data_IF_339690703488
#
_entry.id   IF_339690703488
#
_cell.length_a   1.000
_cell.length_b   1.000
_cell.length_c   1.000
_cell.angle_alpha   90.00
_cell.angle_beta   90.00
_cell.angle_gamma   90.00
#
_symmetry.space_group_name_H-M   'P 1'
#
loop_
_entity.id
_entity.type
_entity.pdbx_description
1 polymer ?
#
# COMPACT_ATOMS: atom_id res chain seq x y z
N UNK A 1 22.80 15.40 -3.22
CA UNK A 1 20.96 14.01 -2.81
C UNK A 1 21.37 13.36 -1.98
N UNK A 2 20.63 12.89 -1.24
CA UNK A 2 20.56 12.14 -0.16
C UNK A 2 19.71 10.97 -0.22
N UNK A 3 19.98 9.48 -0.03
CA UNK A 3 19.55 8.32 -0.70
C UNK A 3 18.66 7.82 0.58
N UNK A 4 17.56 8.12 0.21
CA UNK A 4 16.60 7.34 1.25
C UNK A 4 15.61 6.32 0.95
N UNK A 5 16.10 5.76 2.04
CA UNK A 5 15.66 4.02 1.71
C UNK A 5 13.92 3.85 2.59
N UNK A 6 13.12 3.00 2.43
CA UNK A 6 11.54 2.56 2.51
C UNK A 6 11.97 1.89 3.66
N UNK A 7 11.43 3.05 5.00
CA UNK A 7 11.35 2.36 6.20
C UNK A 7 10.73 1.18 6.35
N UNK A 8 9.92 0.43 5.86
CA UNK A 8 9.73 -1.09 5.96
C UNK A 8 9.99 -1.58 5.29
N UNK A 9 11.33 -2.11 4.43
CA UNK A 9 11.54 -2.41 3.32
C UNK A 9 12.28 -4.37 3.75
N UNK A 10 12.46 -4.33 5.53
CA UNK A 10 12.52 -5.72 6.05
C UNK A 10 11.11 -6.28 6.15
N UNK A 11 10.41 -5.75 5.80
CA UNK A 11 8.84 -6.16 6.38
C UNK A 11 8.29 -7.84 5.66
N UNK A 12 8.62 -9.00 6.54
CA UNK A 12 8.05 -10.04 5.62
C UNK A 12 6.87 -10.14 5.24
N UNK A 13 6.02 -10.11 4.41
CA UNK A 13 4.90 -10.23 3.52
C UNK A 13 4.39 -12.23 4.13
N UNK A 14 3.25 -12.10 4.83
CA UNK A 14 2.73 -13.55 5.14
C UNK A 14 2.61 -14.49 4.09
N UNK A 15 2.89 -15.63 3.77
CA UNK A 15 2.48 -16.54 2.48
C UNK A 15 1.22 -17.16 2.33
N UNK A 16 0.32 -16.68 3.86
CA UNK A 16 -1.06 -17.03 3.50
C UNK A 16 -1.50 -15.69 3.10
N UNK A 17 -1.43 -14.51 1.93
CA UNK A 17 -2.28 -13.36 2.25
C UNK A 17 -2.70 -13.39 1.06
N UNK A 18 -3.91 -12.96 0.86
CA UNK A 18 -4.92 -13.22 -0.22
C UNK A 18 -5.25 -11.82 -0.77
N UNK A 19 -4.86 -11.07 -0.14
CA UNK A 19 -5.15 -9.36 -0.27
C UNK A 19 -4.09 -8.53 -0.51
N UNK A 20 -3.10 -8.10 -1.35
CA UNK A 20 -1.50 -7.58 -1.29
C UNK A 20 -2.49 -6.34 -1.62
N UNK A 21 -1.92 -4.95 -0.67
CA UNK A 21 -2.54 -3.55 -0.75
C UNK A 21 -0.94 -3.04 -1.25
N UNK A 22 -1.03 -2.58 -2.54
CA UNK A 22 0.20 -1.83 -2.80
C UNK A 22 0.02 0.13 -2.29
N UNK A 23 1.01 0.61 -1.93
CA UNK A 23 1.32 1.72 -2.04
C UNK A 23 2.63 2.47 -2.46
N UNK A 24 2.87 3.77 -2.73
CA UNK A 24 3.63 4.10 -3.33
C UNK A 24 5.13 4.60 -2.38
N UNK A 25 5.30 4.95 -1.82
CA UNK A 25 6.39 4.96 -0.93
C UNK A 25 6.54 5.52 0.76
N UNK A 26 7.05 4.70 1.68
CA UNK A 26 7.42 5.36 3.15
C UNK A 26 8.72 5.65 3.41
N UNK A 27 9.10 6.76 3.50
CA UNK A 27 10.61 6.93 3.83
C UNK A 27 11.07 7.03 4.73
N UNK A 28 12.30 6.07 5.23
CA UNK A 28 12.92 6.48 6.09
C UNK A 28 13.44 7.55 6.37
N UNK A 29 12.88 8.46 7.29
CA UNK A 29 13.75 9.58 8.06
C UNK A 29 13.00 10.19 9.64
N UNK A 30 14.09 10.56 9.95
CA UNK A 30 14.05 10.90 11.06
C UNK A 30 12.39 11.67 11.41
N UNK A 31 11.93 12.18 10.96
CA UNK A 31 10.21 12.88 10.60
C UNK A 31 8.91 11.89 10.77
N UNK A 32 9.61 10.58 10.24
CA UNK A 32 8.48 9.82 9.68
C UNK A 32 8.38 8.50 11.14
N UNK A 33 7.24 9.25 11.76
CA UNK A 33 6.70 8.60 13.17
C UNK A 33 6.18 7.35 12.89
N UNK A 34 5.87 7.03 11.58
CA UNK A 34 5.35 5.96 11.52
C UNK A 34 5.67 4.49 12.17
N UNK A 35 5.06 3.63 12.83
CA UNK A 35 5.22 2.65 13.40
C UNK A 35 5.14 1.27 12.61
N UNK A 36 3.89 1.51 11.39
CA UNK A 36 3.82 -0.11 10.50
C UNK A 36 3.04 1.33 9.23
N UNK A 37 2.72 0.78 8.00
CA UNK A 37 2.43 1.06 6.95
C UNK A 37 1.07 2.10 7.45
N UNK A 38 1.16 2.78 6.48
CA UNK A 38 0.13 3.76 6.65
C UNK A 38 0.26 4.32 8.07
N UNK A 39 0.78 4.24 8.97
CA UNK A 39 0.55 4.80 10.68
C UNK A 39 1.07 6.01 11.34
N UNK A 40 0.85 7.25 10.15
CA UNK A 40 0.92 8.57 10.06
C UNK A 40 -0.15 8.91 10.36
N UNK A 41 -0.92 10.12 11.28
CA UNK A 41 -1.88 10.38 11.60
C UNK A 41 -2.94 10.98 10.80
N UNK A 42 -2.53 11.39 9.46
CA UNK A 42 -3.23 11.86 8.30
C UNK A 42 -3.44 11.18 7.62
N UNK A 43 -2.71 9.71 7.81
CA UNK A 43 -3.49 8.66 7.08
C UNK A 43 -4.78 7.84 7.86
N UNK A 44 -5.85 7.67 6.68
CA UNK A 44 -6.89 6.64 7.73
C UNK A 44 -7.04 5.13 7.26
N UNK A 45 -5.76 4.65 6.71
CA UNK A 45 -5.87 3.12 6.08
C UNK A 45 -6.33 2.41 7.48
N UNK A 46 -5.88 2.59 8.74
CA UNK A 46 -6.04 1.56 9.49
C UNK A 46 -7.59 2.23 10.21
N UNK A 47 -8.38 3.49 9.74
CA UNK A 47 -10.12 3.31 9.80
C UNK A 47 -10.64 2.47 9.29
N UNK A 48 -10.69 2.60 7.73
CA UNK A 48 -11.13 2.31 6.58
C UNK A 48 -11.31 0.47 6.23
N UNK A 49 -9.81 0.06 6.58
CA UNK A 49 -9.22 -1.16 5.93
C UNK A 49 -10.35 -2.38 7.16
N UNK A 50 -10.07 -1.96 8.70
CA UNK A 50 -10.53 -2.82 9.70
C UNK A 50 -12.29 -2.68 9.04
N UNK A 51 -12.95 -1.28 8.98
CA UNK A 51 -14.16 -1.55 8.95
C UNK A 51 -15.03 -2.06 7.36
N UNK A 52 -14.21 -2.64 6.60
CA UNK A 52 -14.21 -3.26 5.46
C UNK A 52 -14.64 -4.84 5.89
N UNK A 53 -13.95 -4.77 7.08
CA UNK A 53 -14.24 -6.37 7.36
C UNK A 53 -15.27 -6.09 8.88
N UNK A 54 -16.01 -5.24 9.29
CA UNK A 54 -17.08 -4.64 10.24
C UNK A 54 -16.30 -4.78 11.79
N UNK A 55 -15.13 -4.97 11.58
CA UNK A 55 -14.40 -4.36 13.09
C UNK A 55 -13.87 -3.38 13.59
N UNK A 56 -13.68 -2.49 14.17
CA UNK A 56 -13.08 -1.52 15.24
C UNK A 56 -12.09 -0.76 14.01
N UNK A 57 -12.00 0.62 14.14
CA UNK A 57 -10.83 1.17 13.77
C UNK A 57 -9.58 0.69 14.35
N UNK A 58 -8.20 0.49 13.68
CA UNK A 58 -7.18 0.26 14.11
C UNK A 58 -6.31 1.96 14.20
N UNK A 59 -7.09 2.66 13.88
CA UNK A 59 -6.00 4.06 13.92
C UNK A 59 -5.84 5.03 15.17
N UNK A 60 -4.41 4.75 15.36
CA UNK A 60 -3.80 5.05 16.50
C UNK A 60 -3.44 4.03 18.10
N UNK A 61 -3.86 2.49 16.82
CA UNK A 61 -3.49 1.21 17.61
C UNK A 61 -2.26 0.96 17.54
N UNK A 62 -1.77 0.35 18.78
CA UNK A 62 0.16 -0.49 17.99
C UNK A 62 -0.02 -1.37 17.54
N UNK A 63 0.83 -1.23 16.85
CA UNK A 63 1.61 -2.44 15.75
C UNK A 63 1.67 -3.59 15.96
N UNK A 64 1.39 -4.20 17.37
CA UNK A 64 0.84 -5.69 17.35
C UNK A 64 -0.77 -6.12 17.09
N UNK A 65 -1.43 -5.02 17.07
CA UNK A 65 -3.08 -4.60 16.92
C UNK A 65 -3.26 -5.14 15.27
N UNK A 66 -2.35 -3.85 14.55
CA UNK A 66 -2.36 -4.29 13.50
C UNK A 66 -1.73 -5.53 12.98
N UNK A 67 -0.70 -5.72 12.97
CA UNK A 67 -0.29 -7.43 13.04
C UNK A 67 -1.13 -8.43 13.07
N UNK A 68 -1.46 -8.82 13.96
CA UNK A 68 -3.22 -9.21 14.58
C UNK A 68 -4.14 -9.06 13.22
N UNK A 69 -4.53 -7.99 12.95
CA UNK A 69 -5.55 -8.11 12.48
C UNK A 69 -5.17 -8.16 10.69
N UNK A 70 -3.68 -7.86 10.52
CA UNK A 70 -3.73 -7.94 8.91
C UNK A 70 -3.25 -10.16 8.66
N UNK A 71 -3.10 -10.76 9.90
CA UNK A 71 -2.78 -12.20 10.06
C UNK A 71 -4.17 -12.82 9.76
N UNK A 72 -5.01 -12.15 10.94
CA UNK A 72 -6.46 -13.00 10.77
C UNK A 72 -7.63 -12.21 9.58
N UNK A 73 -7.15 -11.13 8.49
CA UNK A 73 -7.75 -11.11 7.44
C UNK A 73 -6.82 -11.37 6.13
N UNK A 74 -6.16 -11.92 6.69
CA UNK A 74 -5.13 -12.58 5.23
C UNK A 74 -4.65 -11.33 4.34
N UNK A 75 -4.48 -10.07 4.89
CA UNK A 75 -4.10 -8.92 4.20
C UNK A 75 -2.79 -8.65 4.12
N UNK A 76 -1.79 -7.81 3.30
CA UNK A 76 -0.39 -7.42 3.75
C UNK A 76 -0.54 -6.21 2.53
N UNK A 77 0.66 -5.42 3.18
CA UNK A 77 1.17 -4.48 2.92
C UNK A 77 2.44 -4.10 1.46
N UNK A 78 2.77 -3.70 0.39
CA UNK A 78 4.14 -3.18 0.08
C UNK A 78 4.03 -2.03 -0.83
N UNK A 79 5.17 -1.33 -0.94
CA UNK A 79 5.15 0.24 -1.92
C UNK A 79 6.08 -0.02 -3.13
N UNK A 80 5.86 0.65 -4.07
CA UNK A 80 6.10 0.50 -5.10
C UNK A 80 7.73 0.67 -5.14
N UNK A 81 8.28 1.36 -4.20
CA UNK A 81 9.44 2.11 -3.98
C UNK A 81 10.09 2.13 -3.15
N UNK A 82 11.60 1.61 -3.34
CA UNK A 82 12.59 0.89 -2.53
C UNK A 82 13.59 1.72 -1.73
N UNK A 83 13.96 2.48 -2.94
CA UNK A 83 14.96 3.80 -2.41
C UNK A 83 14.00 5.18 -3.72
N UNK A 84 15.04 6.58 -3.21
CA UNK A 84 14.71 7.63 -4.00
C UNK A 84 15.97 8.66 -3.71
N UNK A 85 16.59 9.13 -4.24
CA UNK A 85 17.38 10.59 -4.77
C UNK A 85 16.76 11.64 -4.73
N UNK A 86 16.84 12.12 -3.66
CA UNK A 86 16.29 13.64 -3.29
C UNK A 86 17.19 14.65 -2.46
N UNK A 87 16.91 15.78 -3.13
CA UNK A 87 17.77 17.19 -2.30
C UNK A 87 16.57 17.40 -1.14
N UNK A 88 15.49 17.34 -0.92
CA UNK A 88 14.82 17.16 0.07
C UNK A 88 14.14 16.03 0.99
N UNK A 89 14.59 15.80 2.02
CA UNK A 89 14.04 14.48 2.55
C UNK A 89 12.72 14.56 3.22
N UNK A 90 12.00 15.31 2.97
CA UNK A 90 10.94 16.12 4.27
C UNK A 90 9.55 15.78 3.03
N UNK A 91 10.08 16.26 1.72
CA UNK A 91 9.13 16.00 0.23
C UNK A 91 8.82 14.62 -0.08
N UNK A 92 7.35 13.99 0.62
CA UNK A 92 6.34 12.94 0.19
C UNK A 92 5.84 13.39 -0.87
N UNK A 93 5.73 14.27 -1.50
CA UNK A 93 4.74 14.43 -2.90
C UNK A 93 5.16 13.12 -4.02
N UNK A 94 4.01 12.38 -4.58
CA UNK A 94 5.15 11.59 -5.06
C UNK A 94 4.88 11.93 -6.34
N UNK A 95 4.52 13.12 -7.17
CA UNK A 95 5.20 13.88 -8.25
C UNK A 95 6.15 14.00 -8.37
N UNK A 96 6.86 14.63 -7.23
CA UNK A 96 8.65 14.96 -6.73
C UNK A 96 9.18 13.71 -6.76
N UNK A 97 8.38 12.50 -5.92
CA UNK A 97 9.02 11.62 -5.85
C UNK A 97 9.23 10.14 -7.21
N UNK A 98 8.37 10.80 -7.95
CA UNK A 98 8.55 9.81 -9.33
C UNK A 98 9.32 10.30 -10.05
N UNK A 99 10.37 11.31 -10.46
CA UNK A 99 10.80 11.96 -10.96
C UNK A 99 13.05 11.31 -10.28
N UNK A 100 12.32 10.70 -9.16
CA UNK A 100 13.71 10.39 -7.69
C UNK A 100 13.84 9.34 -7.45
N UNK A 101 13.34 8.48 -7.90
CA UNK A 101 13.28 6.73 -8.00
C UNK A 101 14.59 6.05 -8.28
N UNK A 102 15.96 6.25 -7.19
CA UNK A 102 16.81 5.42 -7.53
C UNK A 102 16.74 3.61 -7.73
N UNK A 103 15.63 3.50 -7.07
CA UNK A 103 15.18 1.96 -6.81
C UNK A 103 13.90 1.46 -6.74
N UNK A 104 13.09 0.61 -7.85
CA UNK A 104 12.21 -0.50 -7.37
C UNK A 104 11.83 -1.40 -7.11
N UNK A 105 10.96 -1.09 -5.94
CA UNK A 105 10.49 -3.06 -5.47
C UNK A 105 10.15 -3.76 -6.90
N UNK A 106 10.45 -5.51 -6.73
CA UNK A 106 10.19 -6.27 -7.53
C UNK A 106 9.01 -6.30 -6.88
N UNK A 107 7.72 -5.91 -7.27
CA UNK A 107 6.35 -6.75 -6.84
C UNK A 107 5.98 -7.64 -6.99
N UNK A 108 6.20 -8.18 -8.21
CA UNK A 108 5.80 -9.00 -8.86
C UNK A 108 6.48 -10.21 -8.54
N UNK A 109 8.04 -10.45 -8.39
CA UNK A 109 8.52 -11.30 -7.82
C UNK A 109 7.75 -11.26 -6.41
N UNK A 110 7.43 -10.56 -5.15
CA UNK A 110 7.00 -10.86 -4.32
C UNK A 110 5.83 -11.45 -4.58
N UNK A 111 4.66 -11.27 -5.40
CA UNK A 111 3.24 -11.81 -5.81
C UNK A 111 3.84 -13.32 -6.22
N UNK A 112 4.18 -13.76 -7.01
CA UNK A 112 5.10 -14.98 -7.37
C UNK A 112 5.04 -15.82 -6.18
N UNK A 113 5.16 -15.43 -4.73
CA UNK A 113 6.06 -16.19 -3.70
C UNK A 113 4.43 -16.58 -2.91
N UNK A 114 3.25 -15.87 -3.32
CA UNK A 114 2.30 -15.65 -2.50
C UNK A 114 1.16 -16.68 -3.24
N UNK A 115 0.94 -18.34 -2.62
CA UNK A 115 0.20 -18.95 -3.38
C UNK A 115 -1.34 -18.26 -3.27
N UNK A 116 -1.55 -18.26 -2.27
CA UNK A 116 -3.08 -17.53 -1.57
C UNK A 116 -3.72 -16.51 -2.28
N UNK A 117 -2.82 -15.77 -3.04
CA UNK A 117 -3.04 -14.50 -3.48
C UNK A 117 -4.45 -14.45 -4.51
N UNK A 118 -5.46 -13.66 -3.88
CA UNK A 118 -6.66 -13.43 -4.59
C UNK A 118 -6.82 -12.28 -5.71
N UNK A 119 -6.35 -11.01 -4.65
CA UNK A 119 -6.53 -9.87 -5.32
C UNK A 119 -5.43 -8.89 -4.42
N UNK A 120 -5.22 -7.86 -5.45
CA UNK A 120 -4.54 -6.84 -5.28
C UNK A 120 -5.26 -5.12 -5.52
N UNK A 121 -4.71 -3.93 -4.47
CA UNK A 121 -4.95 -3.23 -4.75
C UNK A 121 -3.46 -1.87 -4.99
N UNK A 122 -4.15 -1.14 -5.53
CA UNK A 122 -3.54 0.04 -5.41
C UNK A 122 -4.24 1.47 -5.00
N UNK A 123 -3.23 1.77 -4.02
CA UNK A 123 -3.96 3.20 -2.92
C UNK A 123 -4.30 4.69 -3.71
N UNK A 124 -4.17 4.31 -5.18
CA UNK A 124 -4.23 5.59 -5.85
C UNK A 124 -4.80 5.67 -7.02
N UNK A 125 -5.79 6.34 -7.39
CA UNK A 125 -6.49 6.30 -8.89
C UNK A 125 -5.80 8.08 -9.64
N UNK A 126 -5.10 8.60 -9.58
CA UNK A 126 -5.17 9.52 -10.60
C UNK A 126 -3.46 9.28 -10.87
N UNK A 127 -3.07 8.71 -12.03
CA UNK A 127 -1.63 8.89 -11.77
C UNK A 127 -0.84 9.48 -13.31
N UNK A 128 -1.65 10.43 -13.97
CA UNK A 128 -1.18 11.37 -14.80
C UNK A 128 -0.18 11.60 -14.54
N UNK A 129 0.11 12.64 -13.39
CA UNK A 129 1.05 13.31 -12.43
C UNK A 129 2.17 12.27 -12.18
N UNK A 130 2.27 10.69 -12.46
CA UNK A 130 3.52 10.26 -11.69
C UNK A 130 3.75 8.87 -13.32
N UNK A 131 3.87 9.08 -13.85
CA UNK A 131 4.02 8.05 -15.10
C UNK A 131 5.28 7.15 -14.60
N UNK A 132 6.54 7.54 -14.42
CA UNK A 132 6.97 6.28 -14.11
C UNK A 132 6.46 5.51 -12.97
N UNK A 133 5.76 5.66 -12.00
CA UNK A 133 5.04 5.05 -10.87
C UNK A 133 3.81 4.33 -11.68
N UNK A 134 3.32 4.69 -12.69
CA UNK A 134 2.14 4.39 -13.71
C UNK A 134 2.41 3.28 -14.32
N UNK A 135 4.13 3.58 -15.45
CA UNK A 135 4.73 2.62 -15.87
C UNK A 135 4.43 0.97 -14.84
N UNK A 136 5.00 1.12 -13.38
CA UNK A 136 5.23 -0.28 -12.81
C UNK A 136 3.83 -0.76 -12.22
N UNK A 137 2.46 -0.15 -11.87
CA UNK A 137 1.54 -0.33 -11.52
C UNK A 137 0.73 -1.01 -12.91
N UNK A 138 0.64 -0.30 -13.83
CA UNK A 138 0.48 -1.04 -15.44
C UNK A 138 0.80 -2.39 -15.56
N UNK A 139 2.38 -2.65 -15.29
CA UNK A 139 2.83 -4.05 -14.80
C UNK A 139 2.51 -5.04 -13.96
N UNK A 140 1.63 -4.33 -13.15
CA UNK A 140 1.46 -5.37 -11.66
C UNK A 140 0.23 -6.04 -12.02
N UNK A 141 -0.89 -4.63 -12.92
CA UNK A 141 -1.90 -5.00 -13.26
C UNK A 141 -1.86 -5.88 -14.47
N UNK A 142 -1.75 -5.60 -15.07
CA UNK A 142 -1.12 -6.62 -16.23
C UNK A 142 -0.71 -8.67 -15.72
N UNK A 143 0.06 -8.38 -15.01
CA UNK A 143 0.72 -9.69 -14.12
C UNK A 143 -0.74 -10.23 -13.05
N UNK A 144 -1.59 -9.26 -12.82
CA UNK A 144 -2.65 -9.73 -12.19
C UNK A 144 -3.62 -10.51 -13.22
N UNK A 145 -3.75 -9.88 -14.54
CA UNK A 145 -4.67 -10.62 -15.49
C UNK A 145 -4.67 -11.47 -15.69
N UNK A 146 -3.14 -11.53 -16.44
CA UNK A 146 -3.01 -12.82 -16.54
C UNK A 146 -2.26 -14.16 -15.21
N UNK A 147 -2.12 -13.10 -14.32
CA UNK A 147 -2.85 -14.93 -13.79
C UNK A 147 -3.92 -14.46 -12.27
N UNK A 148 -5.04 -14.77 -13.11
CA UNK A 148 -6.34 -14.03 -12.88
C UNK A 148 -6.59 -14.14 -11.28
N UNK A 149 -5.61 -12.84 -11.19
CA UNK A 149 -5.57 -12.33 -9.56
C UNK A 149 -6.59 -10.76 -9.80
N UNK A 150 -7.31 -10.41 -8.96
CA UNK A 150 -8.30 -9.35 -9.23
C UNK A 150 -7.40 -8.27 -9.28
N UNK A 151 -7.68 -7.10 -9.51
CA UNK A 151 -6.80 -5.94 -9.42
C UNK A 151 -7.88 -4.55 -9.54
N UNK A 152 -7.31 -4.13 -8.88
CA UNK A 152 -8.27 -2.09 -8.24
C UNK A 152 -7.48 -1.12 -8.02
N UNK A 153 -7.36 -0.11 -8.84
CA UNK A 153 -7.34 1.56 -8.34
C UNK A 153 -8.39 1.94 -7.01
N UNK A 154 -7.60 2.03 -5.54
CA UNK A 154 -8.49 2.59 -4.80
C UNK A 154 -8.45 4.12 -4.35
N UNK A 155 -9.20 4.61 -3.83
CA UNK A 155 -8.94 5.90 -3.23
C UNK A 155 -8.45 6.11 -2.32
N UNK A 156 -6.97 7.01 -2.48
CA UNK A 156 -6.00 7.01 -1.44
C UNK A 156 -6.72 6.84 -0.04
N UNK A 157 -5.95 6.58 1.04
CA UNK A 157 -6.39 6.66 2.83
C UNK A 157 -6.44 7.66 3.38
N UNK A 158 -5.24 8.86 2.40
CA UNK A 158 -4.58 9.81 2.45
C UNK A 158 -5.78 11.17 3.17
N UNK A 159 -5.45 11.98 4.01
CA UNK A 159 -5.61 12.98 3.84
C UNK A 159 -7.11 13.29 5.04
N UNK A 160 -8.18 12.38 4.35
CA UNK A 160 -9.61 12.75 4.90
C UNK A 160 -10.14 11.57 5.11
N UNK A 161 -11.19 11.19 5.45
CA UNK A 161 -12.25 10.15 5.50
C UNK A 161 -13.55 10.59 4.93
N UNK A 162 -14.45 9.45 4.26
CA UNK A 162 -15.70 10.26 4.37
C UNK A 162 -16.37 8.69 3.85
N UNK A 163 -17.65 8.97 3.80
CA UNK A 163 -18.75 8.05 3.30
C UNK A 163 -18.25 6.73 2.07
N UNK A 164 -18.60 7.68 1.06
CA UNK A 164 -17.85 7.33 -0.45
C UNK A 164 -16.81 6.72 -0.27
N UNK A 165 -15.63 7.04 0.52
CA UNK A 165 -14.28 6.22 0.24
C UNK A 165 -14.32 5.19 1.08
N UNK A 166 -15.39 4.90 2.37
CA UNK A 166 -15.13 3.81 2.92
C UNK A 166 -16.02 2.79 2.00
N UNK A 167 -17.07 3.18 1.15
CA UNK A 167 -17.77 2.14 0.55
C UNK A 167 -17.08 1.58 -0.62
N UNK A 168 -16.84 2.23 -1.18
CA UNK A 168 -15.20 2.09 -2.24
C UNK A 168 -14.47 0.69 -1.33
N UNK A 169 -13.95 1.04 -0.62
CA UNK A 169 -12.67 -0.13 0.49
C UNK A 169 -13.66 -1.08 0.74
N UNK A 170 -14.91 -1.10 1.55
CA UNK A 170 -15.90 -2.04 1.68
C UNK A 170 -16.10 -3.03 0.25
N UNK A 171 -16.11 -2.43 -0.71
CA UNK A 171 -16.70 -3.03 -1.84
C UNK A 171 -15.76 -3.81 -2.61
N UNK A 172 -14.56 -3.65 -2.20
CA UNK A 172 -13.41 -4.25 -3.12
C UNK A 172 -13.09 -5.66 -1.69
N UNK A 173 -13.44 -5.28 -0.44
CA UNK A 173 -12.58 -6.42 0.74
C UNK A 173 -14.24 -7.78 0.05
N UNK A 174 -15.22 -6.95 0.29
CA UNK A 174 -16.74 -8.04 0.74
C UNK A 174 -17.16 -8.55 -1.10
N UNK A 175 -16.34 -8.30 -2.49
CA UNK A 175 -16.29 -8.97 -3.18
C UNK A 175 -15.95 -10.64 -3.59
N UNK A 176 -14.82 -10.86 -2.72
CA UNK A 176 -14.55 -11.89 -2.40
C UNK A 176 -15.21 -12.80 -1.85
N UNK A 177 -16.68 -13.00 -1.12
CA UNK A 177 -17.41 -13.53 0.00
C UNK A 177 -18.73 -14.10 -0.74
N UNK A 178 -18.61 -14.36 -2.09
CA UNK A 178 -19.61 -14.57 -2.35
C UNK A 178 -19.29 -15.49 -3.84
#
# INVERSE_FOLDING_TARGET
MTTIHHRFQNHNINTNTETLIVGTFNPDTPENIADFFYGRSRNYLWTLLPASFQMPSLKGKEKTDKLEFISKSNVDFIDLIASVEVDKPDNYDDRYLDGRVSEWRNVISVMKKLPMLKQVCFTRKTLADIPKMKERIEGIKTYCEESNIRFQYLPTPARFYNDAKQTEWSNFFNHGNR
#
